data_IF_596974456522
#
_entry.id   IF_596974456522
#
_cell.length_a   1.000
_cell.length_b   1.000
_cell.length_c   1.000
_cell.angle_alpha   90.00
_cell.angle_beta   90.00
_cell.angle_gamma   90.00
#
_symmetry.space_group_name_H-M   'P 1'
#
loop_
_entity.id
_entity.type
_entity.pdbx_description
1 polymer ?
#
# COMPACT_ATOMS: atom_id res chain seq x y z
N UNK A 1 45.29 -14.94 5.61
CA UNK A 1 44.15 -14.49 5.01
C UNK A 1 44.21 -13.52 3.77
N UNK A 2 45.40 -13.28 3.39
CA UNK A 2 45.14 -12.51 2.14
C UNK A 2 45.31 -13.24 1.16
N UNK A 3 45.90 -14.44 1.03
CA UNK A 3 45.57 -15.15 -0.04
C UNK A 3 44.24 -16.13 -0.38
N UNK A 4 43.25 -16.51 0.46
CA UNK A 4 41.75 -16.44 0.42
C UNK A 4 41.02 -15.57 -0.11
N UNK A 5 41.40 -14.15 0.17
CA UNK A 5 40.22 -13.27 -0.39
C UNK A 5 40.78 -13.18 -1.93
N UNK A 6 41.67 -13.40 -2.59
CA UNK A 6 42.41 -12.50 -3.45
C UNK A 6 41.58 -14.00 -4.49
N UNK A 7 41.70 -15.45 -4.13
CA UNK A 7 41.10 -16.30 -5.20
C UNK A 7 39.91 -16.54 -4.95
N UNK A 8 39.24 -15.90 -4.14
CA UNK A 8 37.51 -16.13 -4.20
C UNK A 8 36.86 -14.73 -4.80
N UNK A 9 38.34 -13.37 -4.97
CA UNK A 9 37.43 -12.44 -5.90
C UNK A 9 38.05 -12.93 -7.05
N UNK A 10 38.95 -13.58 -7.33
CA UNK A 10 39.58 -14.14 -9.02
C UNK A 10 37.98 -15.14 -9.49
N UNK A 11 38.01 -16.25 -8.40
CA UNK A 11 36.26 -16.88 -9.04
C UNK A 11 35.18 -16.22 -9.58
N UNK A 12 34.83 -15.06 -8.75
CA UNK A 12 33.59 -14.20 -8.96
C UNK A 12 33.97 -13.29 -10.27
N UNK A 13 35.13 -12.77 -10.38
CA UNK A 13 35.39 -12.57 -11.67
C UNK A 13 35.12 -13.45 -12.94
N UNK A 14 35.69 -14.27 -12.86
CA UNK A 14 35.36 -15.47 -13.36
C UNK A 14 34.35 -15.95 -14.13
N UNK A 15 33.24 -16.07 -13.05
CA UNK A 15 31.55 -16.62 -13.08
C UNK A 15 31.08 -15.10 -14.04
N UNK A 16 31.40 -13.95 -13.92
CA UNK A 16 30.84 -13.23 -14.21
C UNK A 16 31.31 -12.76 -15.98
N UNK A 17 32.85 -13.51 -16.15
CA UNK A 17 33.13 -13.06 -17.40
C UNK A 17 32.55 -14.19 -18.21
N UNK A 18 32.14 -15.28 -17.47
CA UNK A 18 31.70 -16.50 -18.10
C UNK A 18 30.49 -16.18 -18.72
N UNK A 19 29.28 -15.55 -18.07
CA UNK A 19 28.21 -15.38 -18.28
C UNK A 19 28.23 -13.80 -19.21
N UNK A 20 28.25 -12.82 -19.07
CA UNK A 20 29.18 -12.32 -20.09
C UNK A 20 28.89 -12.62 -21.38
N UNK A 21 30.12 -13.49 -21.90
CA UNK A 21 30.65 -14.51 -22.81
C UNK A 21 29.62 -15.44 -23.41
N UNK A 22 28.67 -15.78 -22.44
CA UNK A 22 27.14 -16.70 -22.74
C UNK A 22 26.11 -15.70 -23.15
N UNK A 23 25.82 -14.62 -22.54
CA UNK A 23 25.09 -13.21 -22.98
C UNK A 23 25.81 -12.66 -24.10
N UNK A 24 26.37 -12.24 -24.49
CA UNK A 24 27.05 -12.21 -25.69
C UNK A 24 27.06 -12.87 -26.70
N UNK A 25 27.36 -14.01 -26.55
CA UNK A 25 27.00 -15.24 -27.74
C UNK A 25 25.55 -15.27 -27.91
N UNK A 26 24.53 -15.11 -27.33
CA UNK A 26 23.09 -15.67 -27.46
C UNK A 26 22.41 -14.04 -27.79
N UNK A 27 22.71 -13.01 -27.67
CA UNK A 27 22.23 -11.81 -27.80
C UNK A 27 22.83 -10.73 -29.21
N UNK A 28 24.11 -10.77 -28.67
CA UNK A 28 24.26 -10.22 -29.53
C UNK A 28 24.58 -8.57 -29.70
N UNK A 29 23.90 -7.79 -30.57
CA UNK A 29 23.66 -6.55 -30.38
C UNK A 29 22.54 -6.07 -29.31
N UNK A 30 21.58 -7.15 -29.06
CA UNK A 30 20.65 -6.89 -27.68
C UNK A 30 20.97 -6.76 -26.60
N UNK A 31 22.54 -7.78 -26.25
CA UNK A 31 23.06 -7.33 -24.69
C UNK A 31 24.30 -6.58 -24.94
N UNK A 32 23.68 -5.22 -23.42
CA UNK A 32 24.95 -4.20 -23.49
C UNK A 32 25.42 -4.89 -21.80
N UNK A 33 26.76 -4.80 -21.63
CA UNK A 33 27.22 -4.24 -19.90
C UNK A 33 27.61 -3.16 -20.08
N UNK A 34 26.60 -1.92 -19.54
CA UNK A 34 27.24 -0.94 -19.35
C UNK A 34 28.17 -0.64 -18.23
N UNK A 35 28.08 -1.05 -17.50
CA UNK A 35 29.24 -0.77 -16.30
C UNK A 35 29.17 -2.85 -15.27
N UNK A 36 30.21 -2.43 -15.16
CA UNK A 36 31.15 -3.85 -14.83
C UNK A 36 29.70 -4.71 -14.23
N UNK A 37 28.91 -3.90 -13.26
CA UNK A 37 27.66 -4.24 -12.41
C UNK A 37 26.38 -3.99 -12.72
N UNK A 38 26.18 -3.14 -14.40
CA UNK A 38 25.30 -3.04 -14.62
C UNK A 38 25.33 -3.28 -16.18
N UNK A 39 24.25 -4.47 -15.98
CA UNK A 39 23.78 -5.64 -17.66
C UNK A 39 22.39 -4.78 -18.12
N UNK A 40 22.18 -4.84 -19.42
CA UNK A 40 20.66 -4.87 -19.96
C UNK A 40 20.46 -6.06 -21.14
N UNK A 41 19.51 -6.48 -21.22
CA UNK A 41 19.28 -7.00 -22.38
C UNK A 41 18.14 -7.07 -22.81
N UNK A 42 17.85 -6.70 -24.12
CA UNK A 42 17.15 -5.71 -25.21
C UNK A 42 15.43 -7.40 -25.17
N UNK A 43 14.40 -7.18 -24.91
CA UNK A 43 13.66 -7.98 -24.49
C UNK A 43 12.85 -7.98 -25.98
N UNK A 44 11.89 -8.98 -26.46
CA UNK A 44 10.94 -9.45 -26.96
C UNK A 44 10.62 -8.38 -28.32
N UNK A 45 11.42 -8.55 -29.50
CA UNK A 45 11.48 -7.45 -30.80
C UNK A 45 12.07 -6.39 -30.40
N UNK A 46 12.54 -5.57 -29.33
CA UNK A 46 12.76 -4.18 -28.86
C UNK A 46 11.85 -3.51 -28.04
N UNK A 47 11.15 -4.17 -27.51
CA UNK A 47 10.08 -3.33 -26.46
C UNK A 47 10.28 -3.01 -25.45
N UNK A 48 11.35 -3.82 -24.56
CA UNK A 48 11.94 -3.33 -23.09
C UNK A 48 13.40 -3.42 -23.34
N UNK A 49 13.80 -3.09 -22.04
CA UNK A 49 14.86 -3.20 -21.64
C UNK A 49 15.42 -4.01 -20.00
N UNK A 50 15.50 -5.31 -20.07
CA UNK A 50 15.58 -5.90 -19.02
C UNK A 50 17.02 -5.73 -17.83
N UNK A 51 17.05 -4.91 -16.99
CA UNK A 51 18.12 -4.20 -16.71
C UNK A 51 18.55 -4.97 -15.44
N UNK A 52 19.83 -5.47 -14.85
CA UNK A 52 20.13 -6.53 -14.35
C UNK A 52 21.26 -5.70 -13.30
N UNK A 53 21.32 -4.90 -12.12
CA UNK A 53 22.62 -4.59 -10.91
C UNK A 53 23.07 -5.82 -10.27
N UNK A 54 23.92 -6.26 -10.54
CA UNK A 54 24.70 -7.59 -10.20
C UNK A 54 25.38 -6.87 -8.96
N UNK A 55 24.93 -7.37 -7.48
CA UNK A 55 26.12 -7.25 -6.35
C UNK A 55 27.25 -7.32 -6.61
N UNK A 56 28.57 -6.91 -5.78
CA UNK A 56 29.82 -7.10 -5.89
C UNK A 56 30.32 -8.77 -5.64
N UNK A 57 29.42 -9.53 -4.76
CA UNK A 57 29.57 -10.63 -4.69
C UNK A 57 28.93 -11.64 -5.42
N UNK A 58 28.21 -11.18 -6.52
CA UNK A 58 27.33 -12.01 -7.51
C UNK A 58 28.61 -13.19 -8.11
N UNK A 59 28.34 -14.51 -8.35
CA UNK A 59 26.36 -14.78 -8.38
C UNK A 59 26.03 -15.52 -6.23
N UNK A 60 26.93 -15.13 -5.43
CA UNK A 60 26.82 -15.42 -4.09
C UNK A 60 25.53 -14.87 -3.69
N UNK A 61 25.21 -13.39 -4.22
CA UNK A 61 23.85 -12.50 -3.70
C UNK A 61 22.87 -12.65 -5.23
N UNK A 62 21.54 -12.59 -4.66
CA UNK A 62 20.70 -12.37 -5.79
C UNK A 62 21.07 -11.04 -6.63
N UNK A 63 21.17 -11.07 -8.33
CA UNK A 63 21.08 -9.93 -8.68
C UNK A 63 19.70 -9.42 -8.89
N UNK A 64 19.43 -8.25 -9.09
CA UNK A 64 18.18 -7.01 -8.94
C UNK A 64 18.20 -6.42 -10.27
N UNK A 65 16.85 -7.13 -10.63
CA UNK A 65 16.62 -6.65 -11.72
C UNK A 65 15.54 -5.93 -12.12
N UNK A 66 15.00 -4.94 -12.94
CA UNK A 66 13.84 -3.77 -13.31
C UNK A 66 14.20 -3.80 -14.96
N UNK A 67 12.65 -3.90 -15.57
CA UNK A 67 12.19 -3.28 -16.36
C UNK A 67 11.94 -2.20 -17.18
N UNK A 68 12.87 -1.31 -18.08
CA UNK A 68 12.79 -0.30 -18.70
C UNK A 68 12.33 -0.16 -20.20
N UNK A 69 11.30 0.79 -20.33
CA UNK A 69 10.34 0.90 -21.56
C UNK A 69 11.69 0.95 -23.16
N UNK A 70 11.96 0.39 -23.88
CA UNK A 70 12.15 0.39 -25.50
C UNK A 70 11.51 1.21 -26.02
N UNK A 71 11.69 1.10 -27.45
CA UNK A 71 11.11 2.09 -28.64
C UNK A 71 9.73 1.46 -28.85
N UNK A 72 8.88 0.51 -28.49
CA UNK A 72 8.32 -0.75 -28.54
C UNK A 72 6.85 -0.41 -27.96
N UNK A 73 5.79 -0.57 -28.12
CA UNK A 73 4.49 -1.40 -27.47
C UNK A 73 4.66 -0.67 -25.90
N UNK A 74 4.02 -0.40 -25.12
CA UNK A 74 3.87 0.07 -23.34
C UNK A 74 4.00 -1.77 -22.68
N UNK A 75 4.37 -1.94 -22.05
CA UNK A 75 4.42 -3.08 -21.06
C UNK A 75 3.27 -2.60 -20.24
N UNK A 76 2.92 -3.38 -19.47
CA UNK A 76 1.80 -3.44 -18.21
C UNK A 76 2.46 -2.97 -17.35
N UNK A 77 2.40 -1.86 -16.03
CA UNK A 77 3.24 -1.31 -15.11
C UNK A 77 2.79 -2.50 -14.59
N UNK A 78 1.80 -3.58 -14.23
CA UNK A 78 1.88 -4.87 -13.33
C UNK A 78 3.13 -5.66 -13.63
N UNK A 79 3.59 -5.64 -14.74
CA UNK A 79 5.01 -6.72 -15.41
C UNK A 79 5.74 -6.39 -14.32
N UNK A 80 6.31 -5.13 -14.14
CA UNK A 80 7.26 -4.51 -13.16
C UNK A 80 7.88 -5.95 -12.07
N UNK A 81 6.41 -5.84 -11.17
CA UNK A 81 7.23 -7.22 -10.02
C UNK A 81 7.23 -8.08 -10.62
N UNK A 82 6.63 -8.91 -11.64
CA UNK A 82 6.79 -10.22 -11.65
C UNK A 82 8.35 -10.16 -12.33
N UNK A 83 8.90 -9.65 -12.65
CA UNK A 83 10.12 -9.63 -12.97
C UNK A 83 10.98 -9.55 -11.63
N UNK A 84 10.61 -9.22 -10.92
CA UNK A 84 11.39 -9.39 -9.34
C UNK A 84 11.56 -10.57 -8.99
N UNK A 85 10.19 -10.95 -9.06
CA UNK A 85 9.53 -12.53 -8.54
C UNK A 85 10.41 -13.68 -9.41
N UNK A 86 10.32 -13.85 -10.81
CA UNK A 86 11.05 -14.35 -11.86
C UNK A 86 12.86 -14.35 -11.33
N UNK A 87 13.28 -13.33 -11.33
CA UNK A 87 14.67 -13.21 -11.08
C UNK A 87 15.13 -14.15 -9.34
N UNK A 88 13.95 -13.94 -8.54
CA UNK A 88 14.17 -14.56 -7.10
C UNK A 88 13.99 -15.90 -7.11
N UNK A 89 13.07 -16.40 -8.25
CA UNK A 89 12.84 -18.00 -8.76
C UNK A 89 14.10 -19.03 -9.26
N UNK A 90 14.39 -17.62 -10.04
CA UNK A 90 15.71 -18.31 -10.94
C UNK A 90 16.99 -18.30 -10.44
N UNK A 91 17.07 -17.63 -9.10
CA UNK A 91 18.25 -17.09 -8.63
C UNK A 91 18.65 -18.52 -7.58
N UNK A 92 19.77 -19.01 -7.61
CA UNK A 92 20.17 -19.87 -6.38
C UNK A 92 21.63 -19.31 -6.38
N UNK A 93 22.28 -19.55 -4.93
CA UNK A 93 23.58 -18.91 -4.63
C UNK A 93 24.77 -19.76 -5.13
N UNK A 94 25.59 -19.54 -5.64
CA UNK A 94 26.72 -19.86 -6.59
C UNK A 94 26.80 -20.00 -8.26
N UNK A 95 25.56 -20.00 -8.29
CA UNK A 95 24.95 -20.16 -10.14
C UNK A 95 24.77 -19.07 -10.53
N UNK A 96 25.36 -18.78 -11.89
CA UNK A 96 24.58 -17.88 -12.82
C UNK A 96 23.46 -17.94 -13.12
N UNK A 97 22.94 -16.51 -13.25
CA UNK A 97 21.18 -16.83 -13.80
C UNK A 97 20.81 -15.79 -14.78
N UNK A 98 21.30 -14.85 -15.15
CA UNK A 98 20.67 -13.37 -16.03
C UNK A 98 20.11 -14.41 -17.07
N UNK A 99 20.93 -15.50 -17.80
CA UNK A 99 20.07 -16.11 -18.93
C UNK A 99 19.22 -16.26 -18.73
N UNK A 100 18.85 -17.46 -17.91
CA UNK A 100 17.50 -18.30 -17.60
C UNK A 100 16.69 -17.36 -16.73
N UNK A 101 16.94 -16.17 -16.23
CA UNK A 101 16.25 -14.88 -15.67
C UNK A 101 15.45 -14.07 -16.93
N UNK A 102 16.24 -13.59 -18.09
CA UNK A 102 15.86 -13.31 -19.28
C UNK A 102 14.88 -14.17 -20.19
N UNK A 103 15.20 -15.43 -20.58
CA UNK A 103 14.33 -16.74 -20.84
C UNK A 103 13.20 -16.35 -20.00
N UNK A 104 13.13 -16.26 -18.95
CA UNK A 104 11.48 -16.65 -17.96
C UNK A 104 10.98 -15.35 -17.87
N UNK A 105 11.66 -14.24 -18.04
CA UNK A 105 10.98 -12.81 -18.47
C UNK A 105 10.46 -12.90 -20.05
N UNK A 106 10.93 -13.21 -20.87
CA UNK A 106 11.00 -13.16 -22.00
C UNK A 106 9.05 -14.38 -22.34
N UNK A 107 9.29 -15.30 -21.44
CA UNK A 107 8.44 -16.41 -21.85
C UNK A 107 7.10 -15.61 -20.90
N UNK A 108 6.83 -14.98 -20.26
CA UNK A 108 5.74 -14.32 -19.48
C UNK A 108 5.33 -13.35 -20.32
N UNK A 109 6.23 -12.54 -20.91
CA UNK A 109 5.78 -11.77 -21.89
C UNK A 109 5.09 -11.82 -23.52
N UNK A 110 5.42 -12.96 -23.86
CA UNK A 110 4.84 -13.25 -24.84
C UNK A 110 3.42 -14.56 -24.20
N UNK A 111 3.32 -14.87 -23.02
CA UNK A 111 2.01 -15.57 -22.45
C UNK A 111 1.15 -14.15 -22.57
N UNK A 112 1.29 -12.61 -21.74
CA UNK A 112 0.38 -11.88 -22.28
C UNK A 112 -0.10 -11.11 -23.65
N UNK A 113 0.94 -11.65 -24.19
CA UNK A 113 0.88 -11.22 -25.45
C UNK A 113 -0.19 -12.40 -26.55
N UNK A 114 -0.29 -13.66 -25.86
CA UNK A 114 -1.04 -14.75 -26.42
C UNK A 114 -2.45 -14.71 -25.86
N UNK A 115 -2.65 -14.36 -24.55
CA UNK A 115 -4.06 -14.15 -23.60
C UNK A 115 -4.29 -12.68 -24.38
N UNK A 116 -3.82 -11.99 -24.54
CA UNK A 116 -4.52 -10.57 -25.10
C UNK A 116 -5.60 -10.74 -25.78
N UNK A 117 -6.20 -12.23 -26.40
CA UNK A 117 -7.39 -12.28 -27.78
C UNK A 117 -8.01 -12.99 -25.95
N UNK A 118 -9.29 -11.83 -25.78
CA UNK A 118 -10.31 -12.17 -24.75
C UNK A 118 -10.58 -12.83 -23.65
N UNK A 119 -10.11 -12.33 -22.83
CA UNK A 119 -11.17 -12.66 -21.28
C UNK A 119 -10.57 -11.24 -21.14
N UNK A 120 -11.98 -10.25 -20.92
CA UNK A 120 -12.30 -9.35 -20.43
C UNK A 120 -12.31 -9.98 -18.52
N UNK A 121 -12.00 -9.96 -17.46
CA UNK A 121 -12.46 -10.41 -16.53
C UNK A 121 -14.06 -9.78 -15.96
N UNK A 122 -15.13 -10.54 -16.11
CA UNK A 122 -16.11 -10.64 -15.96
C UNK A 122 -16.50 -9.88 -14.60
N UNK A 123 -15.57 -9.46 -14.25
CA UNK A 123 -15.58 -8.09 -12.70
C UNK A 123 -14.65 -7.49 -13.04
N UNK A 124 -14.87 -6.06 -13.25
CA UNK A 124 -13.86 -5.12 -13.37
C UNK A 124 -13.77 -4.54 -11.88
N UNK A 125 -13.84 -5.45 -10.95
CA UNK A 125 -13.69 -4.69 -9.27
C UNK A 125 -12.43 -5.90 -8.52
N UNK A 126 -11.55 -6.51 -9.88
CA UNK A 126 -10.46 -7.15 -8.92
C UNK A 126 -9.10 -6.83 -9.16
N UNK A 127 -9.22 -6.06 -10.07
CA UNK A 127 -7.29 -5.00 -10.71
C UNK A 127 -7.28 -4.20 -9.94
N UNK A 128 -7.84 -3.99 -8.33
CA UNK A 128 -7.18 -2.83 -7.85
C UNK A 128 -5.83 -2.40 -8.23
N UNK A 129 -5.52 -1.15 -9.41
CA UNK A 129 -4.32 -1.40 -9.49
C UNK A 129 -3.29 -0.44 -8.38
N UNK A 130 -2.16 0.24 -9.58
CA UNK A 130 -1.29 0.84 -8.39
C UNK A 130 -1.56 2.03 -7.51
N UNK A 131 -2.21 1.82 -6.64
CA UNK A 131 -2.16 3.75 -5.73
C UNK A 131 -0.47 4.24 -5.79
N UNK A 132 -1.19 5.71 -6.06
CA UNK A 132 0.07 6.60 -6.03
C UNK A 132 -0.42 7.71 -5.54
N UNK A 133 0.20 8.07 -4.68
CA UNK A 133 -0.57 9.68 -4.01
C UNK A 133 1.23 10.13 -3.94
N UNK A 134 0.87 12.07 -4.34
CA UNK A 134 2.02 12.79 -3.38
C UNK A 134 1.68 13.91 -2.88
N UNK A 135 1.73 14.11 -1.98
CA UNK A 135 1.38 15.08 -0.88
C UNK A 135 2.25 16.33 -0.67
N UNK A 136 2.63 17.07 -0.26
CA UNK A 136 4.02 18.47 0.61
C UNK A 136 4.39 17.47 1.48
N UNK A 137 5.91 17.83 1.58
CA UNK A 137 6.53 16.96 2.96
C UNK A 137 7.18 18.20 3.18
N UNK A 138 7.13 18.46 4.95
CA UNK A 138 7.81 19.66 5.50
C UNK A 138 9.59 18.63 5.80
N UNK A 139 9.94 19.47 5.51
CA UNK A 139 11.74 18.96 5.92
C UNK A 139 12.24 18.62 7.01
N UNK A 140 11.10 19.03 8.34
CA UNK A 140 11.52 18.47 9.78
C UNK A 140 10.68 16.73 9.80
N UNK A 141 9.66 16.71 9.12
CA UNK A 141 8.98 15.51 8.91
C UNK A 141 9.79 14.46 7.61
N UNK A 142 10.42 14.75 6.32
CA UNK A 142 11.20 14.52 6.05
C UNK A 142 11.72 13.44 6.53
N UNK A 143 12.99 13.93 7.52
CA UNK A 143 14.03 13.31 8.12
C UNK A 143 13.84 12.82 9.51
N UNK A 144 12.37 12.09 9.50
CA UNK A 144 11.98 11.04 10.13
C UNK A 144 11.31 9.89 9.71
N UNK A 145 10.75 10.15 7.90
CA UNK A 145 10.03 9.49 7.42
C UNK A 145 10.90 8.09 7.08
N UNK A 146 12.54 9.04 6.73
CA UNK A 146 13.61 8.50 5.80
C UNK A 146 13.98 6.69 6.85
N UNK A 147 14.63 7.43 7.90
CA UNK A 147 14.81 6.64 9.23
C UNK A 147 13.99 5.16 9.08
N UNK A 148 12.50 6.08 9.78
CA UNK A 148 11.57 5.01 9.44
C UNK A 148 11.53 3.78 8.57
N UNK A 149 11.16 4.42 7.41
CA UNK A 149 11.17 3.32 6.82
C UNK A 149 12.26 2.35 6.72
N UNK A 150 13.25 2.32 6.93
CA UNK A 150 14.07 1.87 6.95
C UNK A 150 14.40 0.57 7.85
N UNK A 151 13.90 1.66 9.22
CA UNK A 151 13.75 0.50 10.92
C UNK A 151 12.62 -0.60 10.19
N UNK A 152 11.57 -0.20 9.08
CA UNK A 152 10.03 -1.00 9.16
C UNK A 152 10.84 -1.86 8.16
N UNK A 153 12.04 -2.38 7.26
CA UNK A 153 12.96 -3.36 6.10
C UNK A 153 12.78 -2.81 4.70
N UNK A 154 12.29 -1.49 4.81
CA UNK A 154 12.25 -0.92 3.55
C UNK A 154 13.77 -0.75 3.19
N UNK A 155 14.15 -1.20 1.54
CA UNK A 155 15.45 -0.95 1.17
C UNK A 155 15.45 0.41 0.61
N UNK A 156 16.29 0.91 1.06
CA UNK A 156 17.19 2.45 0.52
C UNK A 156 18.02 2.31 -0.62
N UNK A 157 17.33 3.12 -1.67
CA UNK A 157 18.16 3.65 -2.61
C UNK A 157 18.66 5.23 -3.01
N UNK A 158 19.14 5.55 -3.51
CA UNK A 158 20.28 6.75 -3.72
C UNK A 158 18.96 7.88 -4.31
N UNK A 159 19.01 9.33 -3.89
CA UNK A 159 18.10 9.96 -4.13
C UNK A 159 16.65 10.31 -3.21
N UNK A 160 16.66 9.28 -2.26
CA UNK A 160 15.61 9.12 -1.27
C UNK A 160 14.49 8.32 -1.90
N UNK A 161 14.50 7.63 -2.66
CA UNK A 161 13.98 6.57 -3.22
C UNK A 161 14.15 5.14 -2.01
N UNK A 162 12.58 4.36 -1.62
CA UNK A 162 12.37 3.58 -0.63
C UNK A 162 11.59 2.20 -1.50
N UNK A 163 12.11 0.91 -1.17
CA UNK A 163 11.08 0.10 -1.39
C UNK A 163 10.90 -0.95 -0.73
N UNK A 164 9.36 -1.75 -0.49
CA UNK A 164 9.55 -2.75 0.11
C UNK A 164 9.03 -4.28 -0.62
N UNK A 165 9.87 -4.52 -1.68
CA UNK A 165 9.73 -5.22 -2.94
C UNK A 165 8.32 -6.04 -2.75
N UNK A 166 8.51 -7.42 -1.28
CA UNK A 166 7.36 -7.97 -1.56
C UNK A 166 6.43 -7.99 -0.51
N UNK A 167 5.61 -6.10 -0.58
CA UNK A 167 4.70 -5.49 -0.56
C UNK A 167 4.60 -4.78 -1.71
N UNK A 168 5.29 -4.70 -2.65
CA UNK A 168 4.66 -3.82 -3.81
C UNK A 168 4.46 -2.60 -3.07
N UNK A 169 5.65 -1.83 -2.79
CA UNK A 169 5.42 -0.22 -1.73
C UNK A 169 6.38 0.28 -2.35
N UNK A 170 6.77 1.78 -3.02
CA UNK A 170 7.70 2.61 -3.08
C UNK A 170 7.53 3.87 -2.73
N UNK A 171 8.45 4.56 -1.79
CA UNK A 171 8.68 5.49 -1.31
C UNK A 171 9.27 6.80 -1.61
N UNK A 172 8.89 7.56 -2.47
CA UNK A 172 9.93 8.92 -2.79
C UNK A 172 10.16 9.96 -1.98
N UNK A 173 10.80 10.14 -0.72
CA UNK A 173 11.34 10.82 0.17
C UNK A 173 12.14 12.39 -0.76
N UNK A 174 11.26 13.40 -1.18
CA UNK A 174 11.85 14.57 -1.27
C UNK A 174 11.47 15.89 -1.13
N UNK A 175 11.23 16.72 -1.62
CA UNK A 175 10.25 18.27 -0.67
C UNK A 175 8.84 17.72 -1.14
N UNK A 176 8.67 16.38 -1.55
CA UNK A 176 7.02 16.20 -1.55
C UNK A 176 7.44 14.48 -1.41
N UNK A 177 6.24 13.87 -0.65
CA UNK A 177 6.63 12.54 -0.44
C UNK A 177 5.49 11.97 -1.51
N UNK A 178 6.50 10.82 -2.20
CA UNK A 178 5.42 9.92 -3.25
C UNK A 178 5.53 8.84 -2.43
N UNK A 179 4.08 8.15 -2.97
CA UNK A 179 3.72 6.86 -2.36
C UNK A 179 3.19 5.95 -3.03
N UNK A 180 3.78 5.32 -3.74
CA UNK A 180 2.85 4.34 -4.24
C UNK A 180 2.78 2.62 -3.99
N UNK A 181 1.47 2.25 -3.62
CA UNK A 181 0.88 0.80 -3.14
C UNK A 181 0.40 0.25 -4.13
N UNK A 182 0.50 -0.84 -4.63
CA UNK A 182 -0.52 -1.99 -5.49
C UNK A 182 -2.01 -2.30 -4.12
N UNK A 183 -2.59 -2.76 -5.47
CA UNK A 183 -3.76 -3.20 -4.63
C UNK A 183 -4.69 -2.28 -3.32
N UNK A 184 -4.50 -1.74 -3.20
CA UNK A 184 -4.69 -0.51 -2.21
C UNK A 184 -5.78 1.06 -3.57
N UNK A 185 -6.65 1.57 -2.55
CA UNK A 185 -7.40 2.43 -3.25
C UNK A 185 -6.70 3.64 -3.33
N UNK A 186 -6.37 4.88 -4.45
CA UNK A 186 -5.70 6.08 -4.05
C UNK A 186 -6.55 7.40 -3.02
N UNK A 187 -7.73 6.91 -2.95
CA UNK A 187 -7.95 8.04 -2.04
C UNK A 187 -8.04 7.57 -0.29
N UNK A 188 -7.73 6.51 -0.41
CA UNK A 188 -7.71 5.65 1.01
C UNK A 188 -6.49 5.69 1.79
N UNK A 189 -5.31 5.73 0.88
CA UNK A 189 -3.52 6.02 0.49
C UNK A 189 -3.76 7.31 0.90
N UNK A 190 -4.48 8.40 0.00
CA UNK A 190 -4.01 9.74 0.54
C UNK A 190 -4.92 10.48 1.83
N UNK A 191 -5.77 9.69 2.45
CA UNK A 191 -6.50 9.82 3.59
C UNK A 191 -5.27 8.94 4.65
N UNK A 192 -5.15 8.34 4.32
CA UNK A 192 -4.06 7.78 5.41
C UNK A 192 -2.96 8.63 5.14
N UNK A 193 -2.26 8.96 4.42
CA UNK A 193 -1.01 10.11 4.26
C UNK A 193 -1.30 11.15 4.88
N UNK A 194 -2.21 11.98 4.72
CA UNK A 194 -2.75 13.14 5.20
C UNK A 194 -2.69 13.16 6.99
N UNK A 195 -3.08 12.14 7.42
CA UNK A 195 -3.37 11.45 8.68
C UNK A 195 -2.34 11.58 9.34
N UNK A 196 -1.44 10.52 8.89
CA UNK A 196 -0.13 9.81 10.02
C UNK A 196 0.78 10.64 9.30
N UNK A 197 1.14 11.64 8.65
CA UNK A 197 2.16 12.81 8.39
C UNK A 197 2.30 13.51 9.76
N UNK A 198 1.09 13.85 10.76
CA UNK A 198 1.29 14.85 11.31
C UNK A 198 2.14 14.18 12.75
N UNK A 199 2.36 13.02 12.47
CA UNK A 199 3.43 12.06 14.39
C UNK A 199 4.02 10.86 12.88
N UNK A 200 5.49 11.01 12.16
CA UNK A 200 5.83 10.65 11.42
C UNK A 200 6.67 9.41 11.98
N UNK A 201 6.89 9.36 13.21
CA UNK A 201 8.17 8.77 13.58
C UNK A 201 7.84 7.00 13.48
N UNK A 202 6.62 6.63 13.49
CA UNK A 202 6.44 4.91 13.26
C UNK A 202 6.40 4.98 11.27
N UNK A 203 6.25 5.94 11.16
CA UNK A 203 5.62 6.15 9.34
C UNK A 203 5.76 4.60 8.76
N UNK A 204 6.80 3.93 8.60
CA UNK A 204 7.50 3.09 7.82
C UNK A 204 6.98 1.73 8.58
N UNK A 205 6.63 1.39 9.82
CA UNK A 205 5.92 0.21 10.42
C UNK A 205 4.12 0.60 10.36
N UNK A 206 3.68 1.86 10.21
CA UNK A 206 2.28 2.01 10.50
C UNK A 206 1.97 1.95 8.57
N UNK A 207 2.81 2.16 7.72
CA UNK A 207 2.33 2.03 6.46
C UNK A 207 2.65 0.24 6.32
N UNK A 208 3.38 -0.34 6.88
CA UNK A 208 3.64 -1.79 6.50
C UNK A 208 2.05 -2.42 7.32
N UNK A 209 1.58 -2.00 8.41
CA UNK A 209 0.69 -2.72 9.14
C UNK A 209 -0.66 -2.44 8.25
N UNK A 210 -0.84 -0.80 7.69
CA UNK A 210 -1.91 -0.56 7.11
C UNK A 210 -1.96 -1.09 5.69
N UNK A 211 -0.95 -1.53 4.98
CA UNK A 211 -1.21 -1.88 4.08
C UNK A 211 -1.29 -3.62 3.82
N UNK A 212 -0.69 -4.24 5.06
CA UNK A 212 -1.08 -5.33 5.18
C UNK A 212 -2.60 -5.63 5.84
N UNK A 213 -3.14 -4.97 6.54
CA UNK A 213 -4.55 -4.11 6.72
C UNK A 213 -5.16 -4.70 5.04
N UNK A 214 -5.23 -3.35 4.58
CA UNK A 214 -5.80 -2.88 2.97
C UNK A 214 -5.99 -4.15 2.08
N UNK A 215 -4.29 -5.64 2.37
CA UNK A 215 -4.67 -5.86 1.08
C UNK A 215 -5.04 -8.11 1.35
N UNK A 216 -5.72 -7.96 2.89
CA UNK A 216 -5.76 -9.53 3.34
C UNK A 216 -6.66 -10.10 2.08
N UNK A 217 -6.35 -11.49 1.39
CA UNK A 217 -7.66 -12.03 0.84
C UNK A 217 -9.06 -12.53 1.41
N UNK A 218 -8.37 -13.39 2.47
CA UNK A 218 -9.32 -13.46 2.90
C UNK A 218 -10.39 -12.84 3.98
N UNK A 219 -9.70 -11.40 4.06
CA UNK A 219 -10.29 -10.27 4.32
C UNK A 219 -9.43 -9.07 4.12
N UNK A 220 -9.89 -8.28 2.82
CA UNK A 220 -9.37 -6.83 2.46
C UNK A 220 -9.16 -5.77 3.36
N UNK A 221 -8.01 -5.75 4.22
CA UNK A 221 -8.52 -4.37 5.62
C UNK A 221 -8.25 -4.74 6.41
N UNK A 222 -7.42 -6.47 7.00
CA UNK A 222 -7.27 -7.02 7.82
C UNK A 222 -6.32 -7.82 8.34
N UNK A 223 -5.07 -7.84 8.93
CA UNK A 223 -4.44 -8.31 9.61
C UNK A 223 -4.33 -8.53 10.89
N UNK A 224 -4.41 -9.96 11.57
CA UNK A 224 -3.94 -10.22 12.91
C UNK A 224 -3.48 -9.40 14.04
N UNK A 225 -2.99 -7.84 13.64
CA UNK A 225 -1.76 -7.56 13.97
C UNK A 225 -2.34 -6.63 15.43
N UNK A 226 -2.01 -7.05 16.73
CA UNK A 226 -1.74 -6.73 17.93
C UNK A 226 -3.31 -6.10 18.76
N UNK A 227 -4.70 -6.58 17.95
CA UNK A 227 -5.95 -6.00 18.35
C UNK A 227 -5.68 -6.46 20.31
N UNK A 228 -5.65 -5.00 20.83
CA UNK A 228 -5.65 -5.26 22.50
C UNK A 228 -6.93 -6.16 22.49
N UNK A 229 -7.48 -6.86 23.30
CA UNK A 229 -8.41 -7.87 23.21
C UNK A 229 -9.19 -6.53 24.28
N UNK A 230 -10.14 -5.71 23.83
CA UNK A 230 -11.20 -5.09 24.63
C UNK A 230 -12.30 -5.95 25.76
N UNK A 231 -11.82 -6.25 26.74
CA UNK A 231 -12.80 -7.32 27.45
C UNK A 231 -14.24 -6.51 27.40
N UNK A 232 -14.84 -7.57 27.58
CA UNK A 232 -16.27 -7.55 27.20
C UNK A 232 -16.86 -6.90 28.42
N UNK A 233 -17.40 -5.76 28.03
CA UNK A 233 -18.11 -4.51 28.97
C UNK A 233 -17.55 -3.16 29.37
N UNK A 234 -16.10 -3.49 28.62
CA UNK A 234 -15.44 -2.25 28.53
C UNK A 234 -16.13 -1.12 27.39
N UNK A 235 -16.95 0.01 27.84
CA UNK A 235 -17.59 0.68 26.87
C UNK A 235 -16.06 1.72 26.38
N UNK A 236 -16.01 2.07 25.26
CA UNK A 236 -15.10 3.09 24.59
C UNK A 236 -14.17 3.98 25.69
N UNK A 237 -13.78 3.28 26.88
CA UNK A 237 -12.75 4.35 27.68
C UNK A 237 -11.77 4.75 27.02
N UNK A 238 -10.79 3.79 26.59
CA UNK A 238 -9.92 4.61 25.56
C UNK A 238 -9.66 5.53 24.82
N UNK A 239 -10.89 6.07 24.01
CA UNK A 239 -11.39 7.11 23.20
C UNK A 239 -10.94 8.21 23.78
N UNK A 240 -10.63 9.20 23.62
CA UNK A 240 -10.21 10.44 23.98
C UNK A 240 -12.16 10.96 24.65
N UNK A 241 -11.87 11.60 25.84
CA UNK A 241 -13.38 11.75 26.50
C UNK A 241 -13.98 13.62 25.47
N UNK A 242 -15.32 13.54 25.36
CA UNK A 242 -16.14 14.42 24.80
C UNK A 242 -15.69 15.80 25.48
N UNK A 243 -14.82 15.86 26.76
CA UNK A 243 -14.58 17.50 27.43
C UNK A 243 -12.79 17.45 26.54
N UNK A 244 -12.10 16.95 26.72
CA UNK A 244 -10.79 16.70 26.19
C UNK A 244 -10.97 17.48 24.73
N UNK A 245 -11.60 16.96 23.65
CA UNK A 245 -12.26 16.81 22.21
C UNK A 245 -12.70 18.60 22.68
N UNK A 246 -13.14 19.14 23.80
CA UNK A 246 -14.02 20.62 23.24
C UNK A 246 -15.45 20.20 22.90
N UNK A 247 -16.15 19.01 23.00
CA UNK A 247 -17.22 18.81 22.00
C UNK A 247 -18.62 19.39 22.81
N UNK A 248 -19.12 19.78 21.92
CA UNK A 248 -20.21 20.60 21.71
C UNK A 248 -21.73 19.26 22.12
N UNK A 249 -22.00 18.66 23.13
CA UNK A 249 -22.52 17.19 23.07
C UNK A 249 -24.33 17.67 22.90
N UNK A 250 -24.41 18.86 22.92
CA UNK A 250 -25.87 19.61 23.13
C UNK A 250 -26.30 19.77 21.22
N UNK A 251 -24.62 19.56 20.56
CA UNK A 251 -25.45 20.25 19.21
C UNK A 251 -26.26 19.60 18.38
N UNK A 252 -27.54 20.24 17.75
CA UNK A 252 -28.25 19.22 16.23
C UNK A 252 -27.21 18.93 15.57
N UNK A 253 -26.45 17.71 14.97
CA UNK A 253 -25.91 17.36 13.95
C UNK A 253 -26.31 16.35 13.40
N UNK A 254 -26.10 15.97 12.10
CA UNK A 254 -26.71 15.27 11.36
C UNK A 254 -25.92 14.65 10.42
N UNK A 255 -25.30 13.46 11.09
CA UNK A 255 -24.73 12.68 10.13
C UNK A 255 -24.72 11.78 8.99
N UNK A 256 -24.48 11.49 7.98
CA UNK A 256 -24.20 10.91 6.77
C UNK A 256 -23.62 10.07 6.63
N UNK A 257 -23.97 8.47 6.26
CA UNK A 257 -23.27 7.31 6.01
C UNK A 257 -23.37 7.13 4.66
N UNK A 258 -22.30 6.82 3.71
CA UNK A 258 -22.45 6.26 2.45
C UNK A 258 -21.19 5.50 1.70
N UNK A 259 -21.36 5.10 0.70
CA UNK A 259 -20.34 3.69 0.13
C UNK A 259 -20.11 4.44 -1.52
N UNK A 260 -19.06 4.81 -1.48
CA UNK A 260 -18.14 5.13 -2.87
C UNK A 260 -18.53 4.08 -3.68
N UNK A 261 -18.51 3.02 -3.59
CA UNK A 261 -19.15 2.07 -4.69
C UNK A 261 -20.64 1.83 -5.35
N UNK A 262 -21.59 2.97 -4.26
CA UNK A 262 -22.71 2.97 -4.88
C UNK A 262 -23.57 4.72 -5.20
N UNK A 263 -22.20 5.64 -4.91
CA UNK A 263 -22.69 7.22 -5.04
C UNK A 263 -21.62 7.64 -5.61
N UNK A 264 -21.42 8.59 -6.03
CA UNK A 264 -20.08 8.77 -6.98
C UNK A 264 -19.43 9.76 -5.98
N UNK A 265 -20.92 10.89 -5.43
CA UNK A 265 -20.33 12.17 -4.65
C UNK A 265 -21.13 11.91 -2.83
N UNK A 266 -20.54 12.70 -2.43
CA UNK A 266 -21.49 13.10 -1.00
C UNK A 266 -22.64 13.20 -1.03
N UNK A 267 -23.39 12.92 -0.02
CA UNK A 267 -24.90 13.53 0.06
C UNK A 267 -24.49 15.56 0.25
N UNK A 268 -25.73 16.22 -0.47
CA UNK A 268 -25.40 17.40 -1.25
C UNK A 268 -25.27 18.12 0.10
N UNK A 269 -25.93 17.97 1.00
CA UNK A 269 -26.82 18.46 2.14
C UNK A 269 -25.70 18.15 3.23
N UNK A 270 -24.52 17.19 3.16
CA UNK A 270 -23.13 17.29 3.90
C UNK A 270 -22.09 18.78 3.70
N UNK A 271 -21.99 19.09 4.65
CA UNK A 271 -20.91 20.47 4.63
C UNK A 271 -19.33 20.12 4.33
N UNK A 272 -19.35 18.73 5.09
CA UNK A 272 -17.75 17.81 4.99
C UNK A 272 -18.19 16.58 4.67
N UNK A 273 -17.24 15.71 4.06
CA UNK A 273 -17.18 14.21 3.88
C UNK A 273 -15.48 14.20 4.61
N UNK A 274 -15.56 12.50 5.47
CA UNK A 274 -14.79 11.84 6.20
C UNK A 274 -14.32 10.51 5.82
N UNK A 275 -12.96 10.15 5.26
CA UNK A 275 -13.10 9.25 4.50
C UNK A 275 -12.52 7.75 5.68
N UNK A 276 -13.69 7.37 6.15
CA UNK A 276 -13.81 5.82 7.11
C UNK A 276 -12.63 4.81 6.13
N UNK A 277 -12.42 4.94 4.84
CA UNK A 277 -11.86 3.81 4.14
C UNK A 277 -10.47 3.66 4.58
N UNK A 278 -9.74 4.50 5.51
CA UNK A 278 -8.60 4.43 5.80
C UNK A 278 -8.34 3.29 7.64
N UNK A 279 -9.66 3.43 8.29
CA UNK A 279 -10.26 2.60 8.85
C UNK A 279 -10.02 1.42 8.91
N UNK A 280 -9.61 0.44 10.33
CA UNK A 280 -9.83 -1.11 9.93
C UNK A 280 -10.94 -1.28 11.11
N UNK A 281 -11.83 -2.04 10.08
CA UNK A 281 -13.12 -2.44 11.50
C UNK A 281 -13.35 -3.92 11.35
N UNK A 282 -11.96 -5.00 11.19
CA UNK A 282 -12.60 -6.49 11.41
C UNK A 282 -11.61 -7.02 12.23
N UNK A 283 -12.02 -7.96 12.87
CA UNK A 283 -11.36 -8.92 14.16
C UNK A 283 -12.41 -9.13 15.09
N UNK A 284 -11.89 -9.60 16.38
CA UNK A 284 -13.18 -9.87 17.51
C UNK A 284 -14.47 -10.91 17.33
N UNK A 285 -14.45 -11.50 16.22
CA UNK A 285 -15.12 -12.73 15.56
C UNK A 285 -16.46 -12.48 14.66
N UNK A 286 -16.34 -10.55 14.18
CA UNK A 286 -17.63 -10.36 13.69
C UNK A 286 -17.44 -11.06 12.00
N UNK A 287 -18.87 -11.41 11.92
CA UNK A 287 -18.86 -12.10 10.72
C UNK A 287 -19.81 -11.01 9.44
N UNK A 288 -18.54 -10.12 8.92
CA UNK A 288 -18.91 -9.38 8.41
C UNK A 288 -19.90 -9.41 6.94
N UNK A 289 -20.37 -10.94 6.31
CA UNK A 289 -21.60 -10.90 5.78
C UNK A 289 -22.69 -10.93 6.34
N UNK A 290 -23.07 -10.51 7.75
CA UNK A 290 -24.10 -10.44 8.27
C UNK A 290 -24.22 -9.55 8.92
N UNK A 291 -23.22 -9.08 9.84
CA UNK A 291 -23.21 -7.75 10.34
C UNK A 291 -22.92 -6.79 9.56
N UNK A 292 -22.91 -5.64 10.16
CA UNK A 292 -22.87 -4.07 10.03
C UNK A 292 -22.32 -3.11 10.89
N UNK A 293 -22.21 -1.70 10.77
CA UNK A 293 -21.91 -0.62 11.38
C UNK A 293 -22.82 -0.38 12.45
N UNK A 294 -23.66 -0.73 12.47
CA UNK A 294 -24.91 -0.87 13.66
C UNK A 294 -24.58 -1.97 14.74
N UNK A 295 -23.94 -3.10 14.30
CA UNK A 295 -23.81 -4.33 15.48
C UNK A 295 -22.58 -3.53 16.15
N UNK A 296 -22.29 -4.03 17.63
CA UNK A 296 -21.79 -3.82 18.59
C UNK A 296 -19.94 -4.28 18.13
N UNK A 297 -20.63 -5.06 17.55
CA UNK A 297 -19.12 -6.62 17.46
C UNK A 297 -18.20 -5.46 16.18
N UNK A 298 -18.86 -5.32 15.40
CA UNK A 298 -18.29 -4.37 14.26
C UNK A 298 -17.80 -2.60 14.75
N UNK A 299 -18.80 -2.00 15.41
CA UNK A 299 -18.02 -0.79 16.23
C UNK A 299 -16.87 -0.83 16.98
N UNK A 300 -17.23 -2.32 17.96
CA UNK A 300 -15.70 -2.45 18.94
C UNK A 300 -14.40 -2.34 17.68
N UNK A 301 -14.48 -3.31 16.52
CA UNK A 301 -13.58 -3.86 16.24
C UNK A 301 -12.95 -2.48 15.18
N UNK A 302 -13.93 -1.51 14.69
CA UNK A 302 -13.35 -0.10 13.80
C UNK A 302 -13.16 1.00 15.05
N UNK A 303 -13.53 0.67 16.61
CA UNK A 303 -12.92 1.70 17.79
C UNK A 303 -11.87 1.36 17.89
N UNK A 304 -11.07 -0.29 17.91
CA UNK A 304 -9.81 -0.97 18.10
C UNK A 304 -9.20 -0.52 17.00
N UNK A 305 -9.18 0.13 16.05
CA UNK A 305 -7.75 0.55 14.91
C UNK A 305 -7.38 1.80 15.51
N UNK A 306 -5.92 1.46 15.42
CA UNK A 306 -4.99 2.45 15.66
C UNK A 306 -4.89 3.91 15.36
N UNK A 307 -5.93 4.06 14.38
CA UNK A 307 -5.82 5.35 13.50
C UNK A 307 -7.30 5.85 14.49
N UNK A 308 -8.15 5.10 14.64
CA UNK A 308 -8.91 5.47 14.79
C UNK A 308 -9.46 7.00 16.22
N UNK A 309 -8.78 6.62 16.90
CA UNK A 309 -8.84 7.99 17.73
C UNK A 309 -8.28 9.17 16.97
N UNK A 310 -7.31 9.02 16.77
CA UNK A 310 -7.06 10.18 15.39
C UNK A 310 -7.55 10.61 14.37
N UNK A 311 -8.61 9.43 13.91
CA UNK A 311 -9.27 10.05 12.61
C UNK A 311 -10.57 10.77 13.50
N UNK A 312 -10.76 10.23 14.35
CA UNK A 312 -12.20 10.78 15.65
C UNK A 312 -11.39 12.43 15.59
N UNK A 313 -10.44 12.66 16.65
CA UNK A 313 -10.23 14.03 17.38
C UNK A 313 -10.38 15.30 15.86
N UNK A 314 -9.23 14.33 14.57
CA UNK A 314 -9.88 15.17 13.07
C UNK A 314 -11.04 15.75 12.96
N UNK A 315 -12.00 14.47 12.86
CA UNK A 315 -13.49 14.69 12.54
C UNK A 315 -13.67 15.85 13.42
N UNK A 316 -13.86 15.81 15.05
CA UNK A 316 -14.75 16.23 15.92
C UNK A 316 -13.44 17.47 15.87
N UNK A 317 -12.54 17.96 16.06
CA UNK A 317 -11.56 19.55 15.92
C UNK A 317 -12.27 20.12 14.22
N UNK A 318 -12.67 19.06 13.20
CA UNK A 318 -12.82 20.23 12.48
C UNK A 318 -14.62 20.60 12.32
N UNK A 319 -14.96 20.01 12.96
CA UNK A 319 -16.93 19.96 13.36
C UNK A 319 -16.80 21.05 14.22
N UNK A 320 -16.22 21.27 15.29
CA UNK A 320 -16.39 22.31 16.59
C UNK A 320 -15.66 23.35 15.67
N UNK A 321 -14.33 23.14 14.91
CA UNK A 321 -14.03 24.74 14.51
C UNK A 321 -14.77 25.58 13.54
N UNK A 322 -15.33 24.78 12.45
CA UNK A 322 -15.88 25.15 11.12
C UNK A 322 -17.35 25.30 11.55
N UNK A 323 -17.82 25.08 12.90
CA UNK A 323 -19.56 24.97 13.44
C UNK A 323 -20.04 23.89 12.38
N UNK A 324 -19.95 22.57 11.68
CA UNK A 324 -20.35 22.14 11.11
C UNK A 324 -21.57 21.57 11.69
N UNK A 325 -23.16 21.33 11.26
CA UNK A 325 -24.27 20.85 11.86
C UNK A 325 -24.62 19.95 10.37
N UNK A 326 -24.06 19.27 9.06
CA UNK A 326 -24.54 17.87 8.19
C UNK A 326 -22.64 17.98 8.03
N UNK A 327 -22.96 16.87 8.47
CA UNK A 327 -21.34 16.03 7.47
C UNK A 327 -21.31 14.64 7.41
N UNK A 328 -20.83 14.46 6.35
CA UNK A 328 -20.97 12.54 5.71
C UNK A 328 -19.58 12.02 6.54
N UNK A 329 -19.96 10.69 6.31
CA UNK A 329 -18.85 9.58 6.60
C UNK A 329 -18.69 8.51 5.36
N UNK A 330 -17.56 8.26 4.81
CA UNK A 330 -17.53 7.45 3.66
C UNK A 330 -16.82 6.39 3.90
N UNK A 331 -17.11 5.28 3.17
CA UNK A 331 -16.15 3.74 3.10
C UNK A 331 -16.37 2.84 1.67
N UNK A 332 -15.78 2.38 1.12
CA UNK A 332 -15.76 1.55 0.01
C UNK A 332 -17.16 1.16 -0.07
N UNK A 333 -18.05 0.43 0.46
CA UNK A 333 -19.01 -0.13 0.23
C UNK A 333 -20.21 0.51 1.52
N UNK A 334 -20.53 1.19 2.10
CA UNK A 334 -21.20 2.48 3.14
C UNK A 334 -21.99 1.32 3.76
N UNK A 335 -21.43 0.17 4.39
CA UNK A 335 -22.18 -0.83 5.58
C UNK A 335 -21.47 -1.11 6.41
N UNK A 336 -20.08 -0.98 6.81
CA UNK A 336 -19.57 -1.23 8.14
C UNK A 336 -18.83 -0.28 8.65
N UNK A 337 -17.20 0.15 7.96
CA UNK A 337 -16.77 0.87 8.70
C UNK A 337 -17.26 2.54 8.75
N UNK A 338 -17.90 3.51 7.89
CA UNK A 338 -18.50 4.74 8.25
C UNK A 338 -20.11 4.38 8.83
N UNK A 339 -20.62 3.67 8.84
CA UNK A 339 -21.77 3.36 10.02
C UNK A 339 -21.26 3.14 11.24
N UNK A 340 -20.70 2.28 11.49
CA UNK A 340 -19.70 1.89 12.90
C UNK A 340 -19.13 3.54 13.61
N UNK A 341 -18.64 4.46 12.65
CA UNK A 341 -17.68 5.50 13.05
C UNK A 341 -18.98 6.61 13.23
N UNK A 342 -19.78 6.88 12.55
CA UNK A 342 -21.25 7.94 12.70
C UNK A 342 -21.80 7.04 14.10
N UNK A 343 -21.96 5.87 14.36
CA UNK A 343 -22.70 5.70 15.41
C UNK A 343 -21.89 5.57 16.76
N UNK A 344 -20.80 5.16 17.14
CA UNK A 344 -20.00 5.87 17.95
C UNK A 344 -19.82 7.15 18.49
N UNK A 345 -19.44 8.00 16.87
CA UNK A 345 -19.49 9.62 17.10
C UNK A 345 -20.69 10.09 17.69
N UNK A 346 -22.13 9.60 17.17
CA UNK A 346 -23.33 9.85 17.72
C UNK A 346 -23.35 9.40 19.55
N UNK A 347 -22.98 8.27 19.82
CA UNK A 347 -23.04 7.73 21.01
C UNK A 347 -22.44 8.49 21.99
N UNK A 348 -21.01 8.66 21.51
CA UNK A 348 -19.98 9.14 22.76
C UNK A 348 -19.90 10.91 22.60
N UNK A 349 -19.69 11.11 21.23
CA UNK A 349 -19.84 12.52 21.48
C UNK A 349 -21.23 13.31 21.21
N UNK A 350 -21.52 13.27 20.62
CA UNK A 350 -22.93 13.70 19.87
C UNK A 350 -24.58 12.94 19.62
N UNK A 351 -24.63 13.11 21.40
CA UNK A 351 -25.85 11.79 21.62
C UNK A 351 -27.47 12.82 20.61
N UNK A 352 -27.59 13.91 20.56
CA UNK A 352 -28.12 14.87 19.62
C UNK A 352 -28.15 14.59 18.40
N UNK A 353 -27.46 14.19 17.85
CA UNK A 353 -27.16 13.92 16.71
C UNK A 353 -28.29 12.86 15.79
N UNK A 354 -28.66 13.18 14.38
CA UNK A 354 -29.61 12.38 14.03
C UNK A 354 -28.19 11.63 12.83
N UNK A 355 -28.41 10.12 12.52
CA UNK A 355 -27.86 9.35 11.97
C UNK A 355 -28.77 9.13 10.58
N UNK A 356 -28.15 9.55 9.23
CA UNK A 356 -28.85 8.79 8.11
C UNK A 356 -27.88 7.81 6.82
N UNK A 357 -28.22 6.39 6.92
CA UNK A 357 -27.87 5.68 6.31
C UNK A 357 -28.30 5.77 4.98
N UNK A 358 -27.49 5.86 3.86
CA UNK A 358 -27.99 6.06 2.25
C UNK A 358 -27.33 4.65 1.77
N UNK A 359 -26.61 3.49 2.36
CA UNK A 359 -26.40 2.75 1.97
C UNK A 359 -27.39 1.91 2.02
N UNK A 360 -28.12 0.65 0.67
CA UNK A 360 -28.89 0.08 0.80
C UNK A 360 -29.03 -1.16 1.36
N UNK A 361 -27.53 -1.49 1.85
CA UNK A 361 -26.91 -2.44 2.18
C UNK A 361 -27.29 -2.54 3.99
N UNK A 362 -27.74 -1.54 4.60
CA UNK A 362 -27.97 -1.02 5.74
C UNK A 362 -29.76 -1.24 5.87
N UNK A 363 -29.96 -2.47 6.54
CA UNK A 363 -31.17 -2.58 6.91
C UNK A 363 -30.97 -2.53 8.65
N UNK A 364 -31.94 -1.73 9.10
CA UNK A 364 -32.49 -1.88 10.56
C UNK A 364 -33.05 -2.83 10.51
#
# INVERSE_FOLDING_TARGET
>A
DAGASGAMAADLAAAREEERGTLEAIYGEDFEALEEHEWRVRLCDGRAWLCFFLPHDYPDSAPVARIDAATGPPIPDTFAGRVADTVAEQWSPSNICVYDCCSAVEEQLRELEGSGAEQVPDNPEEALGKAECTVPLEASVAAQVGPSLQSAGFMSYPSGLYAHLTMGITVYVGEELTVAVDGVDTEDLTGWLNLQLQEPVNFGGSLLEWVTGQRSEETPGFAEGSAQQVAEGQEFDFLPSAEALGVQRDRDLTIYTWGKAFRKQAPPESQANFNAGILNGRGGGADIRVDNGLTEAIQRNVASCSLFPRWLEMVITKIEAEGLSAVSINCTKGRHRSVAAAEILKHEYYPNATTVHTSPAIKR
#
